data_IF_072264696629
#
_entry.id   IF_072264696629
#
_cell.length_a   1.000
_cell.length_b   1.000
_cell.length_c   1.000
_cell.angle_alpha   90.00
_cell.angle_beta   90.00
_cell.angle_gamma   90.00
#
_symmetry.space_group_name_H-M   'P 1'
#
loop_
_entity.id
_entity.type
_entity.pdbx_description
1 polymer ?
#
# COMPACT_ATOMS: atom_id res chain seq x y z
N UNK A 1 -14.94 24.89 -84.60
CA UNK A 1 -14.06 24.71 -84.13
C UNK A 1 -14.15 25.12 -82.48
N UNK A 2 -12.99 23.97 -81.43
CA UNK A 2 -12.68 23.80 -80.03
C UNK A 2 -12.38 25.23 -79.38
N UNK A 3 -12.90 25.35 -78.31
CA UNK A 3 -11.98 25.74 -77.22
C UNK A 3 -12.89 25.26 -75.71
N UNK A 4 -12.25 24.02 -75.04
CA UNK A 4 -13.12 23.90 -73.98
C UNK A 4 -11.93 24.30 -72.76
N UNK A 5 -12.37 24.76 -72.11
CA UNK A 5 -12.13 25.88 -70.82
C UNK A 5 -11.87 24.37 -69.66
N UNK A 6 -10.71 23.55 -69.57
CA UNK A 6 -10.46 23.08 -68.39
C UNK A 6 -10.47 23.84 -67.07
N UNK A 7 -10.95 23.32 -65.86
CA UNK A 7 -10.95 23.95 -64.94
C UNK A 7 -9.78 22.99 -63.98
N UNK A 8 -8.56 23.40 -63.63
CA UNK A 8 -7.90 22.69 -62.44
C UNK A 8 -8.15 23.16 -61.59
N UNK A 9 -8.54 22.63 -59.95
CA UNK A 9 -8.57 23.03 -58.82
C UNK A 9 -7.65 22.26 -58.96
N UNK A 10 -6.32 23.15 -58.38
CA UNK A 10 -5.42 22.66 -57.76
C UNK A 10 -5.41 22.50 -56.41
N UNK A 11 -5.99 21.18 -55.57
CA UNK A 11 -5.85 21.36 -54.01
C UNK A 11 -4.56 21.41 -53.83
N UNK A 12 -4.24 22.46 -53.07
CA UNK A 12 -3.23 22.65 -51.91
C UNK A 12 -3.44 21.30 -50.80
N UNK A 13 -2.80 20.16 -51.25
CA UNK A 13 -2.87 19.48 -49.80
C UNK A 13 -1.64 19.75 -48.52
N UNK A 14 -1.19 20.95 -48.60
CA UNK A 14 -0.41 21.59 -47.60
C UNK A 14 -1.04 20.37 -46.02
N UNK A 15 -0.53 19.40 -45.95
CA UNK A 15 -1.06 18.92 -44.69
C UNK A 15 -0.04 19.44 -43.35
N UNK A 16 0.20 20.37 -42.65
CA UNK A 16 1.21 20.12 -41.92
C UNK A 16 1.29 19.41 -40.50
N UNK A 17 2.47 18.59 -40.56
CA UNK A 17 2.98 17.64 -40.41
C UNK A 17 3.06 18.08 -38.72
N UNK A 18 2.28 17.58 -37.53
CA UNK A 18 1.80 17.80 -36.35
C UNK A 18 3.19 18.13 -35.82
N UNK A 19 3.52 18.88 -34.79
CA UNK A 19 5.04 19.55 -34.33
C UNK A 19 5.23 18.70 -33.34
N UNK A 20 6.33 17.77 -33.03
CA UNK A 20 6.73 16.61 -31.99
C UNK A 20 6.21 17.53 -30.56
N UNK A 21 5.10 17.21 -30.06
CA UNK A 21 4.86 17.29 -28.62
C UNK A 21 6.39 17.94 -27.63
N UNK A 22 6.36 18.64 -27.19
CA UNK A 22 7.89 18.99 -26.50
C UNK A 22 7.76 17.84 -25.14
N UNK A 23 9.12 17.67 -25.30
CA UNK A 23 9.33 16.60 -24.02
C UNK A 23 8.84 17.62 -22.59
N UNK A 24 7.81 16.66 -22.26
CA UNK A 24 7.17 17.27 -20.77
C UNK A 24 8.41 17.38 -19.90
N UNK A 25 8.71 18.54 -19.39
CA UNK A 25 9.75 18.48 -18.80
C UNK A 25 9.57 17.76 -17.08
N UNK A 26 10.01 16.62 -17.69
CA UNK A 26 10.25 16.07 -16.15
C UNK A 26 10.48 16.53 -14.92
N UNK A 27 9.71 16.62 -13.66
CA UNK A 27 9.19 17.45 -12.81
C UNK A 27 10.99 17.27 -12.32
N UNK A 28 11.35 18.35 -11.83
CA UNK A 28 12.83 18.50 -11.15
C UNK A 28 12.71 17.59 -9.84
N UNK A 29 13.77 17.14 -9.53
CA UNK A 29 14.02 15.95 -8.70
C UNK A 29 14.44 16.99 -7.04
N UNK A 30 13.05 16.58 -6.05
CA UNK A 30 13.20 17.50 -5.09
C UNK A 30 14.77 17.37 -4.18
N UNK A 31 15.00 18.63 -4.23
CA UNK A 31 16.28 18.71 -3.35
C UNK A 31 16.59 18.15 -2.55
N UNK A 32 17.57 16.95 -1.96
CA UNK A 32 18.01 16.72 -0.55
C UNK A 32 18.31 17.57 0.29
N UNK A 33 17.34 17.61 1.66
CA UNK A 33 17.53 18.17 2.73
C UNK A 33 17.87 17.37 4.01
N UNK A 34 19.23 17.81 4.66
CA UNK A 34 20.05 17.18 5.68
C UNK A 34 18.72 17.06 6.59
N UNK A 35 18.51 15.95 7.58
CA UNK A 35 17.59 15.68 8.77
C UNK A 35 18.23 16.92 10.36
N UNK A 36 16.99 17.35 10.65
CA UNK A 36 17.25 18.22 11.89
C UNK A 36 18.04 16.62 13.10
N UNK A 37 18.29 17.99 13.70
CA UNK A 37 18.57 17.26 15.04
C UNK A 37 17.79 16.73 15.91
N UNK A 38 16.89 17.00 15.67
CA UNK A 38 15.48 16.21 16.31
C UNK A 38 14.83 15.10 15.33
N UNK A 39 14.85 15.08 13.60
CA UNK A 39 15.02 13.50 13.43
C UNK A 39 15.91 13.03 13.50
N UNK A 40 17.21 13.46 13.91
CA UNK A 40 18.46 12.17 14.39
C UNK A 40 18.12 11.84 15.57
N UNK A 41 17.60 12.19 16.47
CA UNK A 41 16.91 12.05 17.91
C UNK A 41 16.30 11.05 17.62
N UNK A 42 15.19 10.74 17.08
CA UNK A 42 14.15 9.68 16.44
C UNK A 42 15.05 8.50 15.21
N UNK A 43 16.01 8.64 14.72
CA UNK A 43 16.66 8.28 14.42
C UNK A 43 17.09 7.05 15.45
N UNK A 44 18.00 7.83 16.33
CA UNK A 44 18.45 7.27 17.48
C UNK A 44 17.69 6.05 18.40
N UNK A 45 16.21 6.79 18.07
CA UNK A 45 15.42 6.22 19.51
C UNK A 45 14.75 4.24 18.35
N UNK A 46 14.18 5.06 17.19
CA UNK A 46 13.90 3.28 16.86
C UNK A 46 15.39 2.66 16.37
N UNK A 47 16.62 3.10 16.50
CA UNK A 47 17.82 2.25 15.70
C UNK A 47 18.02 1.28 17.42
N UNK A 48 17.78 2.10 18.90
CA UNK A 48 16.80 1.45 20.08
C UNK A 48 15.97 0.34 20.15
N UNK A 49 14.83 0.53 19.36
CA UNK A 49 13.86 0.21 19.11
C UNK A 49 14.05 -1.29 18.62
N UNK A 50 14.66 -1.04 16.90
CA UNK A 50 15.17 -2.34 16.69
C UNK A 50 16.47 -3.25 17.42
N UNK A 51 16.96 -2.57 17.88
CA UNK A 51 18.03 -3.42 18.59
C UNK A 51 17.68 -3.97 19.95
N UNK A 52 16.03 -3.96 20.75
CA UNK A 52 15.84 -4.33 21.51
C UNK A 52 15.03 -5.69 20.91
N UNK A 53 14.61 -5.04 19.88
CA UNK A 53 13.67 -6.32 19.11
C UNK A 53 14.38 -7.53 18.44
N UNK A 54 15.45 -7.42 18.01
CA UNK A 54 16.51 -8.15 18.28
C UNK A 54 16.83 -8.99 18.64
N UNK A 55 17.41 -8.34 19.84
CA UNK A 55 17.96 -8.97 21.21
C UNK A 55 16.83 -9.70 21.79
N UNK A 56 15.61 -9.93 21.52
CA UNK A 56 14.32 -10.56 22.08
C UNK A 56 14.21 -11.80 21.23
N UNK A 57 14.72 -12.16 19.68
CA UNK A 57 14.19 -12.27 19.10
C UNK A 57 13.25 -12.47 17.79
N UNK A 58 12.64 -11.49 17.87
CA UNK A 58 12.03 -10.75 16.86
C UNK A 58 12.78 -10.66 15.77
N UNK A 59 11.47 -9.81 14.98
CA UNK A 59 11.65 -9.25 13.59
C UNK A 59 12.47 -10.74 12.58
N UNK A 60 11.67 -11.20 12.33
CA UNK A 60 12.30 -12.39 11.93
C UNK A 60 11.88 -12.33 10.41
N UNK A 61 12.83 -12.56 9.57
CA UNK A 61 12.76 -12.71 8.08
C UNK A 61 12.56 -14.18 7.19
N UNK A 62 12.14 -15.46 8.09
CA UNK A 62 12.27 -16.77 7.76
C UNK A 62 11.29 -16.91 7.11
N UNK A 63 10.38 -15.82 7.51
CA UNK A 63 8.59 -16.21 6.57
C UNK A 63 7.98 -17.39 7.40
N UNK A 64 8.38 -17.73 8.72
CA UNK A 64 7.49 -18.50 9.40
C UNK A 64 8.34 -20.00 9.25
N UNK A 65 8.47 -20.77 10.57
CA UNK A 65 9.08 -21.98 10.19
C UNK A 65 8.37 -23.06 11.14
N UNK A 66 8.94 -23.95 11.51
CA UNK A 66 8.08 -25.68 11.66
C UNK A 66 7.47 -25.18 13.08
N UNK A 67 8.03 -24.27 14.03
CA UNK A 67 7.87 -23.62 15.42
C UNK A 67 6.95 -22.77 15.22
N UNK A 68 6.30 -22.33 13.93
CA UNK A 68 5.33 -21.38 14.23
C UNK A 68 3.99 -22.16 13.03
N UNK A 69 3.72 -23.71 13.65
CA UNK A 69 2.54 -24.48 12.55
C UNK A 69 1.47 -23.85 12.42
N UNK A 70 0.62 -23.46 11.87
CA UNK A 70 -0.96 -23.57 11.20
C UNK A 70 -1.25 -24.17 10.07
N UNK A 71 -2.57 -24.72 11.08
CA UNK A 71 -3.49 -25.55 10.07
C UNK A 71 -4.83 -24.80 9.09
N UNK A 72 -5.19 -25.27 8.47
CA UNK A 72 -6.70 -24.48 7.77
C UNK A 72 -7.63 -23.93 8.59
N UNK A 73 -8.22 -24.18 9.87
CA UNK A 73 -8.98 -23.60 10.62
C UNK A 73 -8.24 -22.18 10.73
N UNK A 74 -6.49 -22.20 11.40
CA UNK A 74 -6.06 -20.72 11.61
C UNK A 74 -5.99 -20.44 10.61
N UNK A 75 -5.57 -20.43 9.55
CA UNK A 75 -5.94 -20.09 8.51
C UNK A 75 -7.02 -18.90 8.15
N UNK A 76 -8.42 -20.14 8.51
CA UNK A 76 -9.64 -19.07 7.89
C UNK A 76 -9.89 -18.57 8.67
N UNK A 77 -9.66 -18.76 10.72
CA UNK A 77 -9.90 -17.85 11.85
C UNK A 77 -8.97 -16.75 11.42
N UNK A 78 -7.83 -16.48 10.76
CA UNK A 78 -6.90 -14.99 11.11
C UNK A 78 -8.01 -14.42 9.45
N UNK A 79 -7.89 -15.03 8.70
CA UNK A 79 -8.81 -14.15 7.42
C UNK A 79 -9.38 -13.45 7.74
N UNK A 80 -10.34 -14.16 8.55
CA UNK A 80 -11.80 -13.60 9.07
C UNK A 80 -11.52 -12.50 9.77
N UNK A 81 -10.62 -12.46 10.85
CA UNK A 81 -10.62 -11.11 11.89
C UNK A 81 -9.40 -10.22 11.10
N UNK A 82 -8.29 -10.56 9.79
CA UNK A 82 -7.73 -9.36 9.27
C UNK A 82 -8.41 -9.07 8.14
N UNK A 83 -9.00 -9.64 7.19
CA UNK A 83 -9.73 -8.61 6.48
C UNK A 83 -11.13 -8.29 6.14
N UNK A 84 -11.44 -8.42 7.33
CA UNK A 84 -13.47 -7.74 7.29
C UNK A 84 -13.15 -6.77 8.12
N UNK A 85 -12.29 -6.49 8.98
CA UNK A 85 -12.24 -5.45 10.02
C UNK A 85 -11.52 -4.66 9.91
N UNK A 86 -11.26 -3.80 10.46
CA UNK A 86 -10.32 -2.41 10.38
C UNK A 86 -9.62 -1.77 11.75
N UNK A 87 -8.31 -1.51 11.98
CA UNK A 87 -7.57 -1.60 13.13
C UNK A 87 -8.63 0.32 13.59
N UNK A 88 -8.41 0.97 12.65
CA UNK A 88 -8.82 2.07 12.65
C UNK A 88 -10.12 2.70 12.02
N UNK A 89 -11.50 2.54 12.49
CA UNK A 89 -12.25 2.76 11.80
C UNK A 89 -12.78 3.95 11.44
N UNK A 90 -12.42 5.27 12.26
CA UNK A 90 -12.33 6.65 11.89
C UNK A 90 -11.85 7.41 10.89
N UNK A 91 -10.73 6.61 10.62
CA UNK A 91 -9.73 7.71 9.83
C UNK A 91 -9.70 7.17 8.28
N UNK A 92 -10.70 6.22 8.03
CA UNK A 92 -11.09 6.15 6.38
C UNK A 92 -11.77 7.38 5.54
N UNK A 93 -11.03 7.84 5.04
CA UNK A 93 -11.40 9.27 4.37
C UNK A 93 -12.79 9.41 3.51
N UNK A 94 -14.03 8.68 4.37
CA UNK A 94 -14.93 9.33 3.83
C UNK A 94 -16.16 8.94 4.94
N UNK A 95 -16.55 10.30 5.02
CA UNK A 95 -17.92 10.85 5.94
C UNK A 95 -19.04 9.47 6.00
N UNK A 96 -19.17 8.83 6.82
CA UNK A 96 -19.83 7.47 7.52
C UNK A 96 -19.21 6.20 7.00
N UNK A 97 -17.82 6.28 7.31
CA UNK A 97 -17.16 4.78 8.11
C UNK A 97 -18.04 4.79 9.68
N UNK A 98 -19.37 4.05 9.73
CA UNK A 98 -19.56 2.87 10.46
C UNK A 98 -18.69 2.53 10.08
N UNK A 99 -18.05 1.93 11.70
CA UNK A 99 -17.17 0.43 12.11
C UNK A 99 -16.90 -0.71 10.86
N UNK A 100 -15.57 -1.00 10.17
CA UNK A 100 -16.07 -2.64 9.41
C UNK A 100 -16.81 -3.21 10.00
N UNK A 101 -18.20 -3.21 9.14
CA UNK A 101 -19.29 -3.89 9.47
C UNK A 101 -19.04 -5.49 9.40
N UNK A 102 -18.17 -6.07 9.30
CA UNK A 102 -17.57 -7.66 9.02
C UNK A 102 -17.86 -7.63 7.51
N UNK A 103 -17.25 -6.85 6.69
CA UNK A 103 -17.93 -6.58 5.20
C UNK A 103 -16.17 -6.46 4.72
N UNK A 104 -16.09 -7.74 3.58
CA UNK A 104 -14.51 -7.40 2.85
C UNK A 104 -14.66 -6.34 2.13
N UNK A 105 -13.51 -5.49 2.06
CA UNK A 105 -13.23 -4.55 1.09
C UNK A 105 -12.01 -4.66 0.64
N UNK A 106 -11.56 -4.29 -0.25
CA UNK A 106 -9.90 -4.83 -1.26
C UNK A 106 -10.36 -3.73 -2.97
N UNK A 107 -9.05 -4.02 -3.72
CA UNK A 107 -9.31 -3.36 -4.85
C UNK A 107 -9.90 -4.11 -6.09
N UNK A 108 -10.63 -3.34 -6.58
CA UNK A 108 -11.42 -4.37 -8.14
C UNK A 108 -10.32 -4.22 -9.22
N UNK A 109 -10.02 -2.95 -9.27
CA UNK A 109 -9.34 -2.30 -10.47
C UNK A 109 -7.41 -2.75 -10.01
N UNK A 110 -6.89 -2.15 -10.92
CA UNK A 110 -5.36 -2.38 -10.99
C UNK A 110 -4.95 -1.37 -10.04
N UNK A 111 -4.01 -1.89 -9.14
CA UNK A 111 -3.26 -1.39 -8.11
C UNK A 111 -1.65 -0.93 -8.21
N UNK A 112 -1.90 0.83 -8.40
CA UNK A 112 -0.69 1.00 -9.44
C UNK A 112 0.15 2.36 -8.35
N UNK A 113 1.38 1.48 -7.75
CA UNK A 113 1.95 1.90 -6.44
C UNK A 113 2.84 2.75 -6.83
N UNK A 114 3.14 4.27 -6.57
CA UNK A 114 4.69 5.38 -6.07
C UNK A 114 4.59 5.37 -5.06
N UNK A 115 6.20 5.42 -5.12
CA UNK A 115 7.05 5.93 -4.16
C UNK A 115 7.01 7.38 -3.87
N UNK A 116 6.90 8.03 -2.77
CA UNK A 116 7.01 9.42 -3.01
C UNK A 116 7.85 9.75 -1.93
N UNK A 117 9.21 10.27 -2.26
CA UNK A 117 10.42 10.06 -1.61
C UNK A 117 9.99 12.10 -0.71
N UNK A 118 10.35 12.35 0.40
CA UNK A 118 10.26 13.67 1.00
C UNK A 118 11.70 14.38 0.58
N UNK A 119 11.95 15.75 0.88
CA UNK A 119 13.49 15.99 0.86
C UNK A 119 14.10 15.57 2.08
N UNK A 120 14.07 15.38 2.96
CA UNK A 120 14.77 14.50 3.98
C UNK A 120 15.29 13.23 3.71
N UNK A 121 14.95 12.83 2.61
CA UNK A 121 15.00 11.46 2.31
C UNK A 121 16.49 11.37 1.35
N UNK A 122 17.35 10.97 1.68
CA UNK A 122 18.60 10.85 1.34
C UNK A 122 18.47 9.72 -0.74
N UNK A 123 19.12 10.15 -1.38
CA UNK A 123 19.29 9.92 -2.90
C UNK A 123 18.95 8.81 -2.55
N UNK A 124 20.16 7.55 -2.24
CA UNK A 124 20.57 6.37 -1.56
C UNK A 124 19.76 5.74 -1.39
N UNK A 125 18.78 6.14 -0.29
CA UNK A 125 17.67 5.58 0.52
C UNK A 125 16.37 5.51 -0.19
N UNK A 126 16.44 6.54 -0.83
CA UNK A 126 15.29 6.76 -2.11
C UNK A 126 15.11 5.45 -3.02
N UNK A 127 16.61 4.93 -4.04
CA UNK A 127 17.02 4.42 -4.65
C UNK A 127 16.22 2.78 -3.86
N UNK A 128 17.18 2.31 -2.51
CA UNK A 128 17.15 1.21 -2.07
C UNK A 128 15.32 1.07 -2.13
N UNK A 129 14.57 1.89 -1.26
CA UNK A 129 13.49 1.74 -1.05
C UNK A 129 12.57 1.54 -2.02
N UNK A 130 12.79 2.30 -3.26
CA UNK A 130 12.14 2.22 -4.33
C UNK A 130 12.32 0.83 -4.65
N UNK A 131 13.55 0.06 -5.11
CA UNK A 131 13.73 -1.33 -5.24
C UNK A 131 13.31 -2.11 -4.57
N UNK A 132 12.87 -1.95 -3.10
CA UNK A 132 12.04 -2.91 -2.21
C UNK A 132 10.80 -2.80 -2.25
N UNK A 133 9.81 -1.41 -2.77
CA UNK A 133 8.69 -1.76 -2.95
C UNK A 133 8.29 -2.16 -4.38
N UNK A 134 9.29 -2.20 -5.33
CA UNK A 134 9.27 -2.77 -7.01
C UNK A 134 9.34 -4.13 -6.57
N UNK A 135 10.25 -4.70 -6.00
CA UNK A 135 10.21 -6.34 -5.67
C UNK A 135 9.16 -6.81 -5.15
N UNK A 136 8.98 -6.14 -4.08
CA UNK A 136 7.36 -6.43 -3.46
C UNK A 136 6.32 -6.33 -3.93
N UNK A 137 6.03 -5.45 -4.59
CA UNK A 137 4.60 -5.36 -5.59
C UNK A 137 4.65 -6.37 -6.51
N UNK A 138 6.17 -6.79 -6.97
CA UNK A 138 6.06 -7.88 -8.45
C UNK A 138 5.99 -9.53 -7.58
N UNK A 139 6.26 -9.55 -6.13
CA UNK A 139 5.53 -10.96 -5.41
C UNK A 139 4.16 -10.86 -5.48
N UNK A 140 3.46 -9.53 -4.65
CA UNK A 140 2.21 -9.46 -4.11
C UNK A 140 1.53 -9.37 -5.51
N UNK A 141 1.80 -8.89 -6.46
CA UNK A 141 1.28 -9.79 -8.08
C UNK A 141 1.09 -10.68 -8.50
N UNK A 142 2.03 -11.35 -8.03
CA UNK A 142 1.84 -13.20 -8.24
C UNK A 142 1.43 -13.69 -7.67
N UNK A 143 1.38 -13.49 -6.10
CA UNK A 143 0.20 -14.43 -5.08
C UNK A 143 -0.78 -14.49 -5.35
N UNK A 144 -1.62 -12.82 -5.26
CA UNK A 144 -2.97 -12.22 -5.61
C UNK A 144 -3.49 -12.70 -7.10
N UNK A 145 -3.05 -12.85 -7.65
CA UNK A 145 -3.47 -13.06 -9.11
C UNK A 145 -3.81 -11.54 -9.38
N UNK A 146 -3.16 -10.09 -9.18
CA UNK A 146 -4.08 -9.42 -9.14
C UNK A 146 -3.02 -8.40 -9.79
N UNK A 147 -3.36 -7.51 -10.58
CA UNK A 147 -2.37 -6.44 -11.54
C UNK A 147 -2.12 -5.33 -10.19
N UNK A 148 -0.97 -5.82 -9.77
CA UNK A 148 -0.06 -4.72 -8.86
C UNK A 148 1.41 -4.13 -9.72
N UNK A 149 1.50 -3.10 -9.83
CA UNK A 149 2.49 -2.64 -10.20
C UNK A 149 3.46 -1.58 -9.84
N UNK A 150 4.17 -0.61 -9.93
CA UNK A 150 4.99 0.11 -9.09
C UNK A 150 4.79 1.05 -11.12
N UNK A 151 4.56 2.68 -10.46
CA UNK A 151 4.62 3.57 -11.93
C UNK A 151 5.02 4.89 -11.25
N UNK A 152 5.11 5.68 -12.44
CA UNK A 152 5.36 7.20 -11.97
C UNK A 152 4.49 8.13 -11.69
N UNK A 153 3.76 7.62 -12.35
CA UNK A 153 2.49 8.72 -12.70
C UNK A 153 0.85 7.67 -12.50
N UNK A 154 0.17 8.49 -12.17
CA UNK A 154 -1.69 8.31 -12.48
C UNK A 154 -1.30 6.79 -11.51
N UNK A 155 -0.35 7.04 -9.82
CA UNK A 155 -0.94 6.26 -8.98
C UNK A 155 -2.19 6.17 -8.96
N UNK A 156 -2.32 5.49 -7.64
CA UNK A 156 -3.98 4.86 -6.95
C UNK A 156 -3.12 4.72 -5.51
N UNK A 157 -2.07 3.92 -5.16
CA UNK A 157 -1.67 3.78 -4.00
C UNK A 157 -0.43 4.53 -4.03
N UNK A 158 -0.20 5.42 -3.44
CA UNK A 158 0.69 6.43 -3.00
C UNK A 158 1.88 5.41 -1.50
N UNK A 159 3.11 5.66 -1.55
CA UNK A 159 3.93 5.25 -0.29
C UNK A 159 4.65 6.38 0.22
N UNK A 160 4.43 7.36 1.01
CA UNK A 160 5.56 8.15 1.77
C UNK A 160 6.34 7.97 2.52
N UNK A 161 8.28 8.41 2.02
CA UNK A 161 8.86 7.88 2.75
C UNK A 161 9.03 9.45 3.31
N UNK A 162 8.64 9.55 4.80
CA UNK A 162 9.00 11.17 5.11
C UNK A 162 9.30 11.32 6.52
N UNK A 163 10.15 12.07 7.05
CA UNK A 163 10.66 12.44 8.45
C UNK A 163 9.88 13.06 8.87
N UNK A 164 9.98 13.54 10.36
CA UNK A 164 10.06 14.72 11.20
C UNK A 164 9.90 16.10 10.52
N UNK A 165 11.09 16.02 9.53
CA UNK A 165 10.98 17.72 9.00
C UNK A 165 10.16 17.94 7.68
N UNK A 166 9.33 16.66 7.34
CA UNK A 166 8.49 16.88 5.95
C UNK A 166 7.22 16.93 6.07
N UNK A 167 6.64 17.35 7.32
CA UNK A 167 5.40 17.53 7.74
C UNK A 167 4.82 18.36 6.23
N UNK A 168 5.51 19.42 6.41
CA UNK A 168 4.71 20.30 5.14
C UNK A 168 4.39 19.79 3.82
N UNK A 169 5.69 19.12 3.21
CA UNK A 169 5.36 18.10 2.00
C UNK A 169 4.43 17.42 1.59
N UNK A 170 4.49 16.45 3.09
CA UNK A 170 3.55 15.21 3.19
C UNK A 170 2.26 15.78 2.78
N UNK A 171 1.88 17.51 3.84
CA UNK A 171 0.42 17.87 3.60
C UNK A 171 0.21 18.56 2.50
N UNK A 172 0.94 19.14 1.67
CA UNK A 172 1.02 19.74 0.60
C UNK A 172 0.55 18.40 -0.61
N UNK A 173 1.52 17.20 -0.54
CA UNK A 173 1.25 16.28 -1.62
C UNK A 173 -0.17 15.83 -1.48
N UNK A 174 -0.88 15.51 -0.07
CA UNK A 174 -1.96 14.86 0.51
C UNK A 174 -3.03 15.74 -0.05
N UNK A 175 -2.93 16.84 -0.19
CA UNK A 175 -4.42 18.00 -0.28
C UNK A 175 -4.68 17.90 -1.31
N UNK A 176 -3.29 17.72 -2.64
CA UNK A 176 -3.41 17.29 -4.06
C UNK A 176 -3.96 16.34 -4.47
N UNK A 177 -3.65 15.00 -3.37
CA UNK A 177 -4.00 13.76 -4.13
C UNK A 177 -5.35 13.67 -3.56
N UNK A 178 -6.01 14.31 -2.86
CA UNK A 178 -7.26 13.96 -2.02
C UNK A 178 -7.66 15.39 -1.51
N UNK A 179 -8.82 16.10 -2.54
CA UNK A 179 -9.09 17.37 -2.22
C UNK A 179 -9.88 17.46 -1.06
N UNK A 180 -10.52 16.74 -0.54
CA UNK A 180 -11.29 16.68 0.18
C UNK A 180 -11.19 16.01 1.40
N UNK A 181 -9.78 15.53 1.61
CA UNK A 181 -9.25 14.79 2.57
C UNK A 181 -9.74 15.56 4.35
N UNK A 182 -10.26 14.66 4.99
CA UNK A 182 -10.44 15.04 6.64
C UNK A 182 -9.26 16.20 7.18
N UNK A 183 -9.56 17.24 8.26
CA UNK A 183 -8.74 17.35 9.03
C UNK A 183 -7.98 16.69 10.24
N UNK A 184 -8.63 15.92 10.58
CA UNK A 184 -7.69 14.68 11.64
C UNK A 184 -6.68 13.64 11.01
N UNK A 185 -7.06 13.54 9.44
CA UNK A 185 -5.96 12.80 8.85
C UNK A 185 -4.92 13.73 8.47
N UNK A 186 -5.26 14.76 7.97
CA UNK A 186 -4.28 15.80 7.72
C UNK A 186 -3.06 16.18 9.16
N UNK A 187 -3.84 16.11 10.43
CA UNK A 187 -3.18 16.52 11.88
C UNK A 187 -2.12 15.54 12.26
N UNK A 188 -3.24 14.12 11.82
CA UNK A 188 -1.72 12.34 11.64
C UNK A 188 -0.73 12.98 10.97
N UNK A 189 -0.79 12.90 10.20
CA UNK A 189 0.29 13.09 9.19
C UNK A 189 1.37 14.03 9.51
N UNK A 190 0.90 15.07 9.86
CA UNK A 190 1.67 16.71 9.80
C UNK A 190 2.34 15.85 10.86
N UNK A 191 1.97 15.31 11.96
CA UNK A 191 2.94 14.96 13.07
C UNK A 191 2.18 13.88 13.87
N UNK A 192 2.76 12.87 13.24
CA UNK A 192 2.46 11.19 13.63
C UNK A 192 3.24 11.16 15.26
N UNK A 193 2.91 10.90 16.40
CA UNK A 193 3.50 10.57 17.52
C UNK A 193 4.61 9.68 17.30
N UNK A 194 5.91 9.54 18.44
CA UNK A 194 6.81 8.69 17.92
C UNK A 194 7.14 7.43 18.35
N UNK A 195 5.58 6.70 18.43
CA UNK A 195 5.41 5.47 18.35
C UNK A 195 4.32 4.63 17.34
N UNK A 196 4.47 5.76 16.61
CA UNK A 196 3.62 5.50 14.92
C UNK A 196 4.62 5.16 13.76
N UNK A 197 5.05 4.13 13.82
CA UNK A 197 6.29 4.27 13.03
C UNK A 197 6.28 4.09 11.14
N UNK A 198 4.98 4.01 10.83
CA UNK A 198 4.37 4.05 9.95
C UNK A 198 2.68 3.91 10.20
N UNK A 199 1.64 4.07 9.03
CA UNK A 199 0.41 4.06 8.88
C UNK A 199 0.10 3.92 7.50
N UNK A 200 -0.78 3.43 6.92
CA UNK A 200 -1.87 3.42 5.83
C UNK A 200 -3.12 3.38 5.74
N UNK A 201 -3.93 4.22 5.33
CA UNK A 201 -5.41 4.19 4.96
C UNK A 201 -5.67 3.95 3.57
N UNK A 202 -6.81 2.92 3.46
CA UNK A 202 -7.25 2.72 1.72
C UNK A 202 -8.38 3.75 1.95
N UNK A 203 -9.05 3.92 1.10
CA UNK A 203 -10.56 4.64 0.31
C UNK A 203 -11.22 4.51 -0.47
N UNK A 204 -12.60 4.00 -0.20
CA UNK A 204 -13.67 4.08 -1.27
C UNK A 204 -14.26 5.09 -1.88
N UNK A 205 -15.22 4.73 -2.85
CA UNK A 205 -16.32 5.96 -2.79
C UNK A 205 -17.48 5.77 -2.58
N UNK A 206 -18.40 6.64 -3.07
CA UNK A 206 -19.71 6.43 -1.68
C UNK A 206 -20.70 5.41 -2.48
N UNK A 207 -20.34 5.70 -4.52
CA UNK A 207 -21.15 4.58 -5.13
C UNK A 207 -20.41 3.10 -4.55
N UNK A 208 -19.84 2.92 -4.38
CA UNK A 208 -18.69 1.46 -4.23
C UNK A 208 -17.75 1.01 -3.15
N UNK A 209 -18.87 1.16 -1.69
CA UNK A 209 -17.76 1.50 -0.32
C UNK A 209 -16.95 0.77 0.14
N UNK A 210 -17.14 -0.40 -0.77
CA UNK A 210 -16.24 -1.58 -0.73
C UNK A 210 -15.24 -1.93 -1.12
N UNK A 211 -15.36 -1.12 -2.38
CA UNK A 211 -13.99 -1.13 -3.65
C UNK A 211 -12.89 0.05 -3.62
N UNK A 212 -11.75 -0.32 -2.93
CA UNK A 212 -10.44 0.80 -2.62
C UNK A 212 -10.73 1.10 -4.26
N UNK A 213 -9.93 2.94 -4.42
CA UNK A 213 -9.91 3.55 -5.23
C UNK A 213 -8.66 4.18 -5.03
N UNK A 214 -8.55 4.04 -3.90
CA UNK A 214 -6.98 4.64 -3.33
C UNK A 214 -6.73 4.31 -2.18
N UNK A 215 -5.13 4.41 -1.51
CA UNK A 215 -4.38 3.99 -0.36
C UNK A 215 -3.53 5.13 -0.63
N UNK A 216 -3.12 5.50 0.45
CA UNK A 216 -1.82 6.30 1.35
C UNK A 216 -1.02 5.33 2.31
N UNK A 217 0.30 5.49 2.04
CA UNK A 217 0.88 4.85 3.35
C UNK A 217 1.84 5.79 3.95
N UNK A 218 2.09 6.42 5.07
CA UNK A 218 3.30 6.88 5.35
C UNK A 218 4.47 6.07 6.24
N UNK A 219 5.64 5.74 5.80
CA UNK A 219 7.00 5.34 6.64
C UNK A 219 7.70 6.35 7.03
N UNK A 220 8.43 6.33 7.96
CA UNK A 220 9.08 7.31 8.69
C UNK A 220 10.45 7.16 8.00
N UNK A 221 11.14 7.77 8.20
CA UNK A 221 12.57 7.89 7.30
C UNK A 221 13.34 7.46 8.42
N UNK A 222 13.19 8.18 9.48
CA UNK A 222 14.21 7.89 10.69
C UNK A 222 14.41 6.16 10.75
N UNK A 223 13.33 5.44 10.70
CA UNK A 223 13.27 3.78 10.62
C UNK A 223 14.57 3.27 9.89
N UNK A 224 15.24 2.13 10.84
CA UNK A 224 16.33 1.48 10.48
C UNK A 224 15.96 0.66 9.64
N UNK A 225 16.86 0.00 8.47
CA UNK A 225 16.50 -0.72 7.38
C UNK A 225 15.60 -1.55 7.56
N UNK A 226 15.31 -2.53 8.23
CA UNK A 226 14.94 -3.60 8.67
C UNK A 226 13.45 -3.29 9.22
N UNK A 227 13.18 -2.57 10.09
CA UNK A 227 11.97 -1.74 10.46
C UNK A 227 11.56 -1.16 9.75
N UNK A 228 11.66 -0.54 8.70
CA UNK A 228 11.53 0.45 7.61
C UNK A 228 11.02 -0.36 6.25
N UNK A 229 11.24 -1.64 6.39
CA UNK A 229 11.55 -2.88 5.25
C UNK A 229 10.33 -4.13 6.20
N UNK A 230 10.00 -3.53 7.31
CA UNK A 230 8.69 -4.08 8.19
C UNK A 230 7.36 -3.33 7.82
N UNK A 231 7.70 -1.94 8.16
CA UNK A 231 6.53 -0.77 7.40
C UNK A 231 5.98 -1.22 6.08
N UNK A 232 7.31 -0.95 5.15
CA UNK A 232 6.85 -1.86 3.42
C UNK A 232 6.16 -2.97 3.24
N UNK A 233 6.30 -4.06 4.03
CA UNK A 233 5.46 -4.71 4.07
C UNK A 233 4.28 -5.33 4.49
N UNK A 234 4.15 -4.93 5.76
CA UNK A 234 2.47 -4.73 6.50
C UNK A 234 1.77 -3.69 5.62
N UNK A 235 2.46 -2.46 6.11
CA UNK A 235 1.40 -1.12 5.30
C UNK A 235 0.75 -1.32 3.74
N UNK A 236 1.60 -1.82 2.71
CA UNK A 236 1.18 -2.54 1.51
C UNK A 236 0.16 -3.40 1.16
N UNK A 237 0.08 -4.52 2.17
CA UNK A 237 -0.58 -5.42 2.40
C UNK A 237 -1.63 -5.23 2.82
N UNK A 238 -1.74 -4.53 4.05
CA UNK A 238 -2.80 -3.85 5.10
C UNK A 238 -3.98 -2.76 4.10
N UNK A 239 -2.93 -1.49 3.10
CA UNK A 239 -3.71 -1.22 1.79
C UNK A 239 -3.99 -1.71 0.79
N UNK A 240 -3.98 -3.27 0.54
CA UNK A 240 -4.56 -4.45 -0.62
C UNK A 240 -5.81 -4.33 -0.04
N UNK A 241 -6.26 -4.87 1.40
CA UNK A 241 -7.55 -5.04 2.17
C UNK A 241 -7.13 -6.42 3.72
N UNK A 242 -5.98 -6.36 4.10
CA UNK A 242 -6.04 -7.14 5.03
C UNK A 242 -5.64 -5.73 6.53
N UNK A 243 -6.90 -5.36 6.79
CA UNK A 243 -6.53 -3.66 6.99
C UNK A 243 -6.83 -3.84 8.82
N UNK A 244 -6.67 -5.56 9.47
CA UNK A 244 -6.58 -5.17 10.88
C UNK A 244 -5.36 -6.02 11.29
N UNK A 245 -5.44 -5.87 12.67
CA UNK A 245 -4.40 -6.97 13.23
C UNK A 245 -5.31 -7.94 14.21
N UNK A 246 -4.15 -9.09 14.62
CA UNK A 246 -4.92 -9.93 15.54
C UNK A 246 -3.54 -10.60 16.62
N UNK A 247 -3.45 -10.20 17.87
CA UNK A 247 -2.47 -11.23 18.67
C UNK A 247 -2.57 -12.34 18.23
N UNK A 248 -3.40 -13.47 17.58
CA UNK A 248 -4.32 -14.69 17.45
C UNK A 248 -3.26 -15.09 15.96
N UNK A 249 -2.96 -13.73 15.42
CA UNK A 249 -2.46 -14.27 14.27
C UNK A 249 -0.97 -14.95 13.70
N UNK A 250 -0.55 -15.73 14.71
CA UNK A 250 0.80 -16.53 14.51
C UNK A 250 0.74 -17.36 13.41
N UNK A 251 1.87 -17.78 12.42
CA UNK A 251 2.89 -16.77 12.15
C UNK A 251 2.05 -15.66 10.88
N UNK A 252 2.18 -14.38 11.50
CA UNK A 252 1.91 -13.32 10.35
C UNK A 252 2.27 -11.98 11.04
N UNK A 253 3.08 -10.93 10.26
CA UNK A 253 3.43 -9.81 10.37
C UNK A 253 1.89 -8.85 10.89
N UNK A 254 0.37 -9.27 10.95
CA UNK A 254 -0.48 -9.03 11.49
C UNK A 254 -0.60 -9.13 13.07
N UNK A 255 0.09 -9.77 13.05
CA UNK A 255 0.22 -10.35 14.97
C UNK A 255 0.63 -9.33 15.84
N UNK A 256 0.50 -8.06 15.20
CA UNK A 256 0.78 -6.53 16.45
C UNK A 256 2.28 -7.42 17.85
N UNK A 257 3.09 -7.88 17.43
CA UNK A 257 3.68 -8.25 18.14
C UNK A 257 5.49 -8.11 17.83
N UNK A 258 5.66 -7.88 16.51
CA UNK A 258 6.89 -7.32 16.29
C UNK A 258 7.57 -9.14 15.85
N UNK A 259 6.95 -9.92 15.94
CA UNK A 259 7.84 -11.36 15.89
C UNK A 259 8.47 -11.86 14.53
N UNK A 260 7.72 -11.12 13.38
CA UNK A 260 7.83 -11.56 11.67
C UNK A 260 8.24 -9.98 11.37
N UNK A 261 8.95 -9.70 10.62
CA UNK A 261 9.67 -8.34 9.95
C UNK A 261 9.24 -8.50 8.96
N UNK A 262 9.17 -9.60 7.82
CA UNK A 262 8.35 -9.63 6.51
C UNK A 262 7.40 -10.96 6.24
N UNK A 263 6.54 -10.79 5.35
CA UNK A 263 5.52 -12.01 4.80
C UNK A 263 5.63 -13.26 4.75
N UNK A 264 5.65 -13.75 5.94
CA UNK A 264 5.27 -15.10 6.33
C UNK A 264 4.79 -16.06 5.03
N UNK A 265 4.92 -17.14 4.96
CA UNK A 265 3.64 -18.07 4.15
C UNK A 265 2.13 -18.22 4.64
N UNK A 266 1.99 -17.65 5.39
CA UNK A 266 0.77 -17.57 5.93
C UNK A 266 0.05 -16.08 5.53
N UNK A 267 0.72 -15.04 5.84
CA UNK A 267 0.21 -13.97 5.25
C UNK A 267 0.24 -13.67 3.53
N UNK A 268 0.98 -14.71 3.33
CA UNK A 268 0.62 -14.89 1.24
C UNK A 268 -0.45 -15.66 1.18
N UNK A 269 -0.50 -16.63 2.38
CA UNK A 269 -1.99 -17.56 2.30
C UNK A 269 -3.18 -16.41 2.31
N UNK A 270 -3.51 -15.34 2.97
CA UNK A 270 -4.12 -14.60 3.70
C UNK A 270 -4.10 -13.42 2.06
N UNK A 271 -3.09 -13.23 1.62
CA UNK A 271 -3.42 -12.03 0.37
C UNK A 271 -3.71 -12.90 -0.20
N UNK A 272 -3.66 -14.22 -0.84
CA UNK A 272 -4.21 -15.41 -1.66
C UNK A 272 -5.24 -15.16 -1.74
N UNK A 273 -6.17 -15.32 -0.54
CA UNK A 273 -7.35 -15.04 -0.20
C UNK A 273 -7.89 -14.54 -0.30
N UNK A 274 -7.74 -12.96 0.39
CA UNK A 274 -8.12 -11.97 -0.63
C UNK A 274 -8.66 -11.71 -1.71
N UNK A 275 -7.83 -11.95 -2.44
CA UNK A 275 -8.25 -11.97 -3.86
C UNK A 275 -8.55 -12.96 -4.60
N UNK A 276 -9.15 -14.10 -3.83
CA UNK A 276 -9.87 -15.42 -4.65
C UNK A 276 -11.23 -14.96 -5.17
N UNK A 277 -11.53 -15.04 -6.44
CA UNK A 277 -12.89 -14.99 -7.15
C UNK A 277 -14.36 -14.88 -6.30
N UNK A 278 -14.04 -16.20 -5.36
CA UNK A 278 -15.12 -16.44 -4.92
C UNK A 278 -15.75 -15.30 -3.71
N UNK A 279 -14.48 -14.81 -3.67
CA UNK A 279 -15.00 -12.98 -2.09
C UNK A 279 -15.42 -12.12 -3.03
N UNK A 280 -16.14 -11.77 -3.40
CA UNK A 280 -16.31 -10.43 -3.73
C UNK A 280 -16.55 -9.10 -2.57
N UNK A 281 -16.09 -8.01 -3.25
CA UNK A 281 -16.26 -7.04 -2.40
C UNK A 281 -17.37 -6.20 -1.12
N UNK A 282 -17.88 -6.18 -0.67
CA UNK A 282 -18.92 -5.91 0.17
C UNK A 282 -20.03 -7.07 0.81
N UNK A 283 -19.30 -8.85 0.31
CA UNK A 283 -19.80 -9.93 1.19
C UNK A 283 -19.38 -9.79 2.80
N UNK A 284 -20.68 -9.99 3.65
CA UNK A 284 -20.42 -10.19 5.12
C UNK A 284 -19.71 -11.18 5.80
N UNK A 285 -18.77 -11.38 6.76
CA UNK A 285 -17.94 -12.39 7.10
C UNK A 285 -18.94 -13.22 7.40
N UNK A 286 -19.72 -13.67 7.94
CA UNK A 286 -21.17 -14.81 8.03
C UNK A 286 -21.39 -15.19 6.32
N UNK A 287 -21.57 -14.38 5.78
CA UNK A 287 -21.78 -15.25 4.17
C UNK A 287 -20.85 -15.44 3.73
N UNK A 288 -19.16 -14.97 4.24
CA UNK A 288 -18.10 -15.79 3.17
C UNK A 288 -17.41 -16.67 4.11
N UNK A 289 -17.51 -16.82 5.29
CA UNK A 289 -17.30 -17.85 6.27
C UNK A 289 -16.90 -19.92 5.74
N UNK A 290 -18.84 -20.03 4.96
CA UNK A 290 -18.25 -21.30 4.26
C UNK A 290 -17.63 -21.26 3.08
N UNK A 291 -17.13 -20.35 2.25
CA UNK A 291 -16.22 -20.10 1.20
C UNK A 291 -14.57 -19.30 1.97
N UNK A 292 -14.62 -19.29 2.49
CA UNK A 292 -13.34 -19.05 3.66
C UNK A 292 -12.54 -20.34 3.90
N UNK A 293 -13.02 -21.02 4.61
CA UNK A 293 -12.83 -22.60 4.71
C UNK A 293 -12.53 -23.30 3.97
N UNK A 294 -13.57 -23.26 2.89
CA UNK A 294 -12.85 -24.15 1.33
C UNK A 294 -11.85 -23.58 0.81
N UNK A 295 -11.55 -22.13 0.77
CA UNK A 295 -10.40 -21.88 -0.06
C UNK A 295 -9.18 -21.69 1.25
N UNK A 296 -9.26 -22.05 2.00
CA UNK A 296 -8.54 -22.04 3.39
C UNK A 296 -7.86 -23.66 3.11
N UNK A 297 -8.69 -25.10 3.04
CA UNK A 297 -8.54 -26.00 3.09
C UNK A 297 -7.81 -26.33 1.48
N UNK A 298 -7.97 -25.96 0.31
CA UNK A 298 -7.24 -25.56 -1.03
C UNK A 298 -6.20 -25.49 -0.92
N UNK A 299 -5.76 -23.89 -0.35
CA UNK A 299 -4.29 -23.50 0.22
C UNK A 299 -3.75 -24.39 0.91
N UNK A 300 -4.13 -25.72 1.55
CA UNK A 300 -3.58 -26.18 2.83
C UNK A 300 -3.38 -27.69 2.02
N UNK A 301 -4.01 -28.05 1.09
CA UNK A 301 -3.94 -29.24 0.18
C UNK A 301 -4.84 -30.61 1.45
N UNK A 302 -6.01 -29.95 2.00
CA UNK A 302 -6.76 -30.66 2.76
C UNK A 302 -8.17 -31.27 2.22
N UNK A 303 -8.66 -31.98 2.43
CA UNK A 303 -9.93 -32.37 1.65
C UNK A 303 -11.01 -31.64 2.44
N UNK A 304 -12.06 -31.32 1.32
CA UNK A 304 -13.44 -30.59 1.88
C UNK A 304 -14.35 -31.58 2.95
#
# INVERSE_FOLDING_TARGET
MLLALANCDEALTSSVAPQPRPVALAPEPIAYVPPSAASQDLARFYQRVERDLLTRGLLRIDGGGPDAPYDADDLARNFEVIAFYSEYPDHAVTVSSRQTDGQLSRWTGPVRIQAEFAPSVAPAAREQDAAQIEAYAARLARLTDHPISVVNRKANFHVFFAGKDDSAFVVTRLKQLIPNISQALLDLVANPRANIDCFVFASATSTAPHRYVRAVTLIRTELPDLLRQSCIHEEIAQGLGLSNDSPAARPSIFNDDDEFALLTSHDEKLLTMLYDPRLQPGVTVEAARPVVRIIARELMGQQL
#
